data_IF_326470878857
#
_entry.id   IF_326470878857
#
_cell.length_a   1.000
_cell.length_b   1.000
_cell.length_c   1.000
_cell.angle_alpha   90.00
_cell.angle_beta   90.00
_cell.angle_gamma   90.00
#
_symmetry.space_group_name_H-M   'P 1'
#
loop_
_entity.id
_entity.type
_entity.pdbx_description
1 polymer ?
#
# COMPACT_ATOMS: atom_id res chain seq x y z
N UNK A 1 7.30 -11.59 -28.55
CA UNK A 1 8.67 -11.64 -28.05
C UNK A 1 8.84 -10.59 -27.04
N UNK A 2 9.21 -11.16 -25.59
CA UNK A 2 9.23 -10.86 -24.83
C UNK A 2 10.21 -9.64 -24.71
N UNK A 3 11.08 -9.21 -25.10
CA UNK A 3 12.63 -9.01 -25.08
C UNK A 3 11.99 -7.39 -25.20
N UNK A 4 11.76 -6.37 -24.59
CA UNK A 4 11.97 -5.26 -23.99
C UNK A 4 10.41 -4.23 -23.97
N UNK A 5 9.50 -5.63 -23.46
CA UNK A 5 7.95 -5.05 -23.24
C UNK A 5 8.05 -4.26 -22.13
N UNK A 6 9.22 -4.12 -20.89
CA UNK A 6 9.39 -3.14 -19.68
C UNK A 6 9.52 -2.13 -20.12
N UNK A 7 11.12 -1.54 -21.19
CA UNK A 7 11.48 -0.95 -21.25
C UNK A 7 11.24 0.71 -21.64
N UNK A 8 9.94 0.89 -22.03
CA UNK A 8 9.11 2.20 -22.47
C UNK A 8 9.02 2.38 -20.89
N UNK A 9 8.33 1.39 -19.77
CA UNK A 9 7.71 1.21 -19.11
C UNK A 9 8.60 2.12 -17.59
N UNK A 10 10.09 1.24 -17.74
CA UNK A 10 11.78 1.46 -17.22
C UNK A 10 11.57 3.32 -17.56
N UNK A 11 11.68 3.35 -18.88
CA UNK A 11 12.17 5.07 -19.41
C UNK A 11 11.30 5.84 -18.96
N UNK A 12 9.97 5.29 -18.89
CA UNK A 12 8.62 6.26 -18.15
C UNK A 12 8.77 6.67 -16.72
N UNK A 13 9.42 5.57 -15.98
CA UNK A 13 9.34 6.25 -14.70
C UNK A 13 10.55 6.89 -14.54
N UNK A 14 11.26 7.84 -15.32
CA UNK A 14 12.15 8.74 -15.09
C UNK A 14 11.80 10.10 -14.80
N UNK A 15 10.25 10.10 -15.22
CA UNK A 15 9.49 11.34 -16.08
C UNK A 15 8.14 11.37 -14.83
N UNK A 16 7.76 10.36 -14.63
CA UNK A 16 6.38 9.95 -14.11
C UNK A 16 6.24 8.52 -13.18
N UNK A 17 5.60 8.89 -12.28
CA UNK A 17 5.29 8.24 -11.29
C UNK A 17 4.61 6.21 -11.19
N UNK A 18 5.55 5.70 -10.71
CA UNK A 18 4.98 4.04 -11.35
C UNK A 18 6.29 3.23 -10.09
N UNK A 19 5.93 2.15 -11.29
CA UNK A 19 7.28 1.29 -10.53
C UNK A 19 6.79 -0.14 -10.80
N UNK A 20 8.37 -0.55 -11.69
CA UNK A 20 8.96 -2.36 -12.20
C UNK A 20 9.35 -3.01 -11.47
N UNK A 21 8.49 -4.59 -11.12
CA UNK A 21 9.02 -5.54 -10.59
C UNK A 21 9.20 -6.78 -11.84
N UNK A 22 10.28 -7.01 -11.28
CA UNK A 22 11.08 -8.09 -12.81
C UNK A 22 12.02 -9.17 -11.42
N UNK A 23 11.39 -10.10 -11.77
CA UNK A 23 11.73 -11.46 -11.68
C UNK A 23 12.64 -12.87 -13.41
N UNK A 24 13.96 -12.42 -13.66
CA UNK A 24 14.33 -12.61 -14.03
C UNK A 24 14.98 -14.51 -14.49
N UNK A 25 14.84 -14.72 -13.17
CA UNK A 25 15.06 -16.12 -12.46
C UNK A 25 14.46 -17.28 -12.46
N UNK A 26 14.84 -18.37 -13.45
CA UNK A 26 14.05 -19.36 -12.96
C UNK A 26 14.12 -20.53 -12.33
N UNK A 27 13.54 -20.84 -11.51
CA UNK A 27 13.44 -22.38 -11.28
C UNK A 27 12.68 -23.30 -10.67
N UNK A 28 12.61 -24.22 -11.80
CA UNK A 28 11.14 -24.99 -11.71
C UNK A 28 10.25 -25.55 -10.40
N UNK A 29 9.29 -24.88 -10.45
CA UNK A 29 8.10 -25.51 -9.13
C UNK A 29 8.47 -24.54 -7.72
N UNK A 30 9.26 -23.51 -8.25
CA UNK A 30 9.80 -22.27 -7.05
C UNK A 30 9.65 -20.53 -7.87
N UNK A 31 10.35 -20.44 -8.60
CA UNK A 31 10.59 -19.17 -9.24
C UNK A 31 10.10 -19.12 -10.83
N UNK A 32 9.16 -18.46 -10.97
CA UNK A 32 9.12 -18.37 -12.50
C UNK A 32 9.53 -16.92 -12.70
N UNK A 33 9.44 -16.55 -14.35
CA UNK A 33 9.18 -15.46 -14.92
C UNK A 33 8.47 -14.56 -14.96
N UNK A 34 8.29 -13.05 -14.28
CA UNK A 34 7.30 -12.53 -14.35
C UNK A 34 7.74 -11.04 -14.21
N UNK A 35 6.88 -10.00 -15.65
CA UNK A 35 7.41 -8.47 -15.21
C UNK A 35 6.16 -7.67 -14.47
N UNK A 36 6.06 -7.10 -13.83
CA UNK A 36 4.74 -6.01 -13.36
C UNK A 36 5.18 -4.67 -13.67
N UNK A 37 4.66 -4.21 -14.11
CA UNK A 37 4.93 -2.42 -14.26
C UNK A 37 3.52 -1.56 -14.09
N UNK A 38 3.61 -0.82 -13.60
CA UNK A 38 2.93 0.34 -13.18
C UNK A 38 3.34 1.52 -13.54
N UNK A 39 2.52 2.85 -14.17
CA UNK A 39 2.64 4.07 -14.65
C UNK A 39 1.19 5.20 -14.44
N UNK A 40 1.72 6.09 -13.53
CA UNK A 40 0.25 6.73 -13.44
C UNK A 40 -0.21 5.97 -12.73
N UNK A 41 0.01 5.76 -11.42
CA UNK A 41 -0.98 5.14 -10.65
C UNK A 41 -2.31 6.11 -10.16
N UNK A 42 -3.54 5.72 -9.48
CA UNK A 42 -4.08 6.95 -9.63
C UNK A 42 -4.10 7.16 -8.15
N UNK A 43 -3.86 6.36 -7.44
CA UNK A 43 -3.33 6.85 -5.58
C UNK A 43 -1.89 6.70 -5.60
N UNK A 44 -1.65 7.28 -4.21
CA UNK A 44 -0.16 6.63 -3.44
C UNK A 44 -0.93 6.44 -2.10
N UNK A 45 -0.11 5.77 -1.66
CA UNK A 45 -0.02 5.16 0.06
C UNK A 45 1.26 5.85 1.24
N UNK A 46 1.27 6.35 1.53
CA UNK A 46 2.70 6.59 2.21
C UNK A 46 2.31 6.88 3.82
N UNK A 47 2.89 6.19 4.57
CA UNK A 47 3.05 6.16 6.13
C UNK A 47 4.76 6.44 6.78
N UNK A 48 4.42 7.41 7.91
CA UNK A 48 5.65 7.00 8.85
C UNK A 48 5.30 7.21 10.19
N UNK A 49 6.02 5.99 10.66
CA UNK A 49 5.19 5.26 12.05
C UNK A 49 3.41 5.38 11.29
N UNK A 50 2.60 5.39 12.68
CA UNK A 50 1.40 5.49 12.38
C UNK A 50 1.07 6.39 11.59
N UNK A 51 1.29 7.51 11.25
CA UNK A 51 0.49 9.12 10.47
C UNK A 51 0.39 8.10 9.13
N UNK A 52 -0.30 8.13 8.36
CA UNK A 52 -0.63 7.98 7.05
C UNK A 52 -1.10 8.88 6.11
N UNK A 53 -1.20 8.93 4.65
CA UNK A 53 -1.30 9.61 3.89
C UNK A 53 -1.76 8.87 2.39
N UNK A 54 -3.46 9.16 1.88
CA UNK A 54 -3.63 8.35 0.62
C UNK A 54 -3.79 9.43 0.07
N UNK A 55 -3.14 9.57 -1.05
CA UNK A 55 -3.07 10.70 -2.02
C UNK A 55 -3.73 10.59 -3.63
N UNK A 56 -4.18 10.93 -4.39
CA UNK A 56 -4.37 10.85 -5.59
C UNK A 56 -3.11 12.17 -6.78
N UNK A 57 -3.11 11.45 -7.43
CA UNK A 57 -2.16 11.61 -8.58
C UNK A 57 -3.01 12.34 -9.83
N UNK A 58 -4.04 11.49 -9.98
CA UNK A 58 -4.78 11.92 -11.12
C UNK A 58 -6.05 11.79 -10.65
N UNK A 59 -7.42 12.77 -11.89
CA UNK A 59 -8.21 12.58 -11.79
C UNK A 59 -8.80 11.27 -11.30
N UNK A 60 -8.35 10.00 -11.87
CA UNK A 60 -8.95 8.22 -11.35
C UNK A 60 -9.11 8.65 -10.21
N UNK A 61 -7.61 8.99 -9.73
CA UNK A 61 -7.66 8.77 -8.15
C UNK A 61 -8.75 9.79 -6.91
N UNK A 62 -8.76 10.82 -7.72
CA UNK A 62 -10.16 11.33 -6.94
C UNK A 62 -11.21 11.17 -7.31
N UNK A 63 -11.56 10.27 -8.34
CA UNK A 63 -12.95 9.16 -7.88
C UNK A 63 -12.81 8.55 -6.68
N UNK A 64 -11.45 7.50 -6.49
CA UNK A 64 -11.63 6.87 -5.84
C UNK A 64 -11.47 7.20 -4.29
N UNK A 65 -10.88 8.67 -3.76
CA UNK A 65 -10.51 8.45 -2.52
C UNK A 65 -11.90 8.84 -1.85
N UNK A 66 -12.77 9.70 -2.19
CA UNK A 66 -14.14 9.56 -1.41
C UNK A 66 -14.76 7.76 -1.03
N UNK A 67 -14.33 6.40 -2.06
CA UNK A 67 -15.11 5.66 -1.97
C UNK A 67 -13.91 4.77 -0.43
N UNK A 68 -12.74 4.49 -0.82
CA UNK A 68 -11.49 4.70 0.86
C UNK A 68 -11.97 5.29 1.97
N UNK A 69 -11.87 6.79 1.52
CA UNK A 69 -12.26 7.24 3.02
C UNK A 69 -13.76 6.93 3.49
N UNK A 70 -15.02 6.61 2.88
CA UNK A 70 -15.73 5.79 3.48
C UNK A 70 -15.22 4.38 4.37
N UNK A 71 -14.82 3.79 3.37
CA UNK A 71 -14.53 2.66 3.91
C UNK A 71 -13.60 2.69 5.61
N UNK A 72 -12.29 3.27 5.41
CA UNK A 72 -11.77 3.48 6.37
C UNK A 72 -12.53 4.90 7.45
N UNK A 73 -13.32 5.17 7.37
CA UNK A 73 -14.33 5.91 8.59
C UNK A 73 -15.13 5.17 9.35
N UNK A 74 -15.37 3.99 9.05
CA UNK A 74 -15.83 2.53 9.56
C UNK A 74 -14.97 1.58 10.76
N UNK A 75 -13.64 2.00 10.79
CA UNK A 75 -12.75 1.75 11.53
C UNK A 75 -12.32 2.60 12.61
N UNK A 76 -12.97 1.58 14.11
CA UNK A 76 -13.18 2.39 14.98
C UNK A 76 -11.10 2.60 15.85
N UNK A 77 -10.40 1.72 15.25
CA UNK A 77 -8.97 1.81 15.68
C UNK A 77 -8.09 3.18 14.38
N UNK A 78 -8.83 4.24 13.48
CA UNK A 78 -8.29 5.31 12.52
C UNK A 78 -8.99 6.27 13.04
N UNK A 79 -8.05 7.54 13.22
CA UNK A 79 -8.48 8.85 13.11
C UNK A 79 -8.21 9.43 11.66
N UNK A 80 -9.18 9.78 11.09
CA UNK A 80 -9.22 10.58 10.09
C UNK A 80 -8.99 12.12 10.22
N UNK A 81 -7.62 12.84 10.10
CA UNK A 81 -7.52 14.16 10.40
C UNK A 81 -7.63 14.94 9.39
N UNK A 82 -7.63 14.75 8.04
CA UNK A 82 -7.86 15.76 6.90
C UNK A 82 -8.87 14.49 5.91
N UNK A 83 -9.58 15.20 5.20
CA UNK A 83 -10.56 14.73 3.88
C UNK A 83 -10.36 16.00 2.85
N UNK A 84 -9.70 15.70 1.72
CA UNK A 84 -10.05 16.26 0.27
C UNK A 84 -10.46 15.72 -0.64
N UNK A 85 -10.33 16.18 -2.02
CA UNK A 85 -10.55 15.64 -2.86
C UNK A 85 -9.44 15.14 -3.33
N UNK A 86 -8.37 15.38 -3.01
CA UNK A 86 -6.84 14.44 -3.52
C UNK A 86 -6.39 14.48 -2.09
N UNK A 87 -6.41 13.89 -0.88
CA UNK A 87 -5.64 13.72 0.45
C UNK A 87 -6.52 13.46 1.45
N UNK A 88 -6.19 12.14 1.72
CA UNK A 88 -6.77 11.44 2.87
C UNK A 88 -5.55 11.19 4.06
N UNK A 89 -5.68 12.23 5.24
CA UNK A 89 -4.75 11.96 6.24
C UNK A 89 -5.03 11.29 7.29
N UNK A 90 -4.34 10.50 7.81
CA UNK A 90 -5.16 9.46 8.97
C UNK A 90 -4.24 9.64 10.08
N UNK A 91 -4.39 8.87 11.06
CA UNK A 91 -3.23 8.44 11.98
C UNK A 91 -4.36 7.00 12.52
N UNK A 92 -3.70 5.85 12.79
CA UNK A 92 -3.49 4.16 13.66
C UNK A 92 -3.27 4.36 14.66
N UNK A 93 -4.60 3.93 15.34
CA UNK A 93 -4.53 3.75 17.07
C UNK A 93 -2.96 3.23 17.40
N UNK A 94 -2.34 3.20 18.58
CA UNK A 94 -1.63 2.67 19.56
C UNK A 94 -2.70 1.20 19.95
N UNK A 95 -2.37 0.37 19.91
CA UNK A 95 -2.91 -0.84 20.78
C UNK A 95 -2.96 -0.26 22.61
N UNK A 96 -4.63 -0.52 22.72
CA UNK A 96 -4.79 0.15 23.83
C UNK A 96 -4.66 -0.90 24.86
N UNK A 97 -4.45 -2.21 24.65
CA UNK A 97 -4.62 -3.19 25.64
C UNK A 97 -3.29 -4.17 25.28
N UNK A 98 -2.76 -5.08 26.01
CA UNK A 98 -1.50 -5.66 25.94
C UNK A 98 -2.41 -6.84 24.74
N UNK A 99 -1.71 -7.52 23.84
CA UNK A 99 -2.33 -8.56 22.84
C UNK A 99 -1.40 -9.52 23.19
N UNK A 100 -1.67 -11.12 23.02
CA UNK A 100 -1.34 -12.24 22.87
C UNK A 100 -0.38 -12.61 21.65
N UNK A 101 0.37 -13.52 21.58
CA UNK A 101 1.15 -13.25 20.37
C UNK A 101 -0.08 -14.13 19.15
N UNK A 102 -1.03 -14.92 19.55
CA UNK A 102 -1.71 -15.46 18.72
C UNK A 102 -2.65 -13.96 18.10
N UNK A 103 -3.01 -12.96 19.17
CA UNK A 103 -3.74 -12.03 18.57
C UNK A 103 -2.63 -10.80 17.68
N UNK A 104 -1.32 -10.58 17.84
CA UNK A 104 -0.24 -10.00 17.12
C UNK A 104 -1.11 -9.27 15.94
N UNK A 105 -1.19 -10.13 14.91
CA UNK A 105 -1.88 -9.88 13.54
C UNK A 105 -3.21 -9.04 13.41
N UNK A 106 -4.05 -8.88 14.79
CA UNK A 106 -5.35 -7.86 15.11
C UNK A 106 -4.65 -6.43 15.42
N UNK A 107 -3.41 -6.82 16.05
CA UNK A 107 -3.53 -5.44 16.54
C UNK A 107 -3.24 -4.09 15.33
N UNK A 108 -3.43 -2.90 15.74
CA UNK A 108 -4.03 -1.95 14.98
C UNK A 108 -2.70 -1.32 14.69
N UNK A 109 -2.74 -1.71 13.28
CA UNK A 109 -1.39 -1.00 12.30
C UNK A 109 -1.43 -0.63 10.96
N UNK A 110 -0.71 0.03 9.96
CA UNK A 110 -0.38 0.34 8.96
C UNK A 110 -1.46 -0.37 7.99
N UNK A 111 -0.82 -1.92 8.43
CA UNK A 111 -2.01 -3.16 7.43
C UNK A 111 -3.01 -3.12 7.99
N UNK A 112 -3.77 -2.72 8.87
CA UNK A 112 -5.24 -2.30 9.17
C UNK A 112 -5.87 -1.77 7.92
N UNK A 113 -4.91 -0.38 7.41
CA UNK A 113 -5.53 0.31 6.21
C UNK A 113 -5.32 -0.38 5.11
N UNK A 114 -3.84 -1.01 5.12
CA UNK A 114 -3.92 -1.88 3.84
C UNK A 114 -4.99 -2.55 3.57
N UNK A 115 -5.15 -3.44 4.27
CA UNK A 115 -6.46 -5.12 4.32
C UNK A 115 -7.30 -4.04 3.82
N UNK A 116 -7.88 -2.93 4.49
CA UNK A 116 -9.21 -2.87 4.04
C UNK A 116 -9.03 -2.36 2.74
N UNK A 117 -8.24 -1.44 1.97
CA UNK A 117 -8.42 -0.97 1.39
C UNK A 117 -8.47 -2.30 -0.43
N UNK A 118 -7.46 -3.88 0.15
CA UNK A 118 -6.91 -4.45 -0.60
C UNK A 118 -8.38 -5.08 -0.55
N UNK A 119 -9.39 -4.99 0.40
CA UNK A 119 -10.84 -5.81 0.83
C UNK A 119 -11.49 -4.85 -0.14
N UNK A 120 -11.83 -3.35 -0.15
CA UNK A 120 -12.67 -3.15 -0.84
C UNK A 120 -12.56 -3.11 -2.34
N UNK A 121 -11.39 -3.42 -2.86
CA UNK A 121 -11.24 -3.49 -4.42
C UNK A 121 -10.88 -4.88 -4.79
N UNK A 122 -11.00 -5.99 -3.80
CA UNK A 122 -10.66 -7.10 -4.14
C UNK A 122 -11.65 -7.72 -4.98
N UNK A 123 -11.43 -8.15 -6.32
CA UNK A 123 -11.74 -9.05 -7.38
C UNK A 123 -11.43 -10.31 -7.57
N UNK A 124 -12.13 -10.88 -8.80
CA UNK A 124 -11.39 -12.14 -9.06
C UNK A 124 -10.92 -11.75 -10.39
N UNK A 125 -11.81 -10.98 -11.48
CA UNK A 125 -11.57 -10.69 -12.83
C UNK A 125 -10.16 -9.58 -13.04
N UNK A 126 -9.35 -9.29 -12.13
CA UNK A 126 -8.24 -9.48 -12.62
C UNK A 126 -6.74 -9.54 -11.43
N UNK A 127 -6.21 -9.99 -12.03
CA UNK A 127 -4.88 -11.05 -10.64
C UNK A 127 -4.06 -9.55 -10.70
N UNK A 128 -3.80 -8.85 -11.63
CA UNK A 128 -2.74 -7.57 -11.66
C UNK A 128 -3.73 -6.24 -10.88
N UNK A 129 -4.60 -6.39 -10.45
CA UNK A 129 -5.42 -5.24 -9.65
C UNK A 129 -4.81 -5.24 -8.16
N UNK A 130 -3.67 -4.37 -7.45
CA UNK A 130 -2.77 -4.28 -6.23
C UNK A 130 -2.59 -3.32 -5.98
N UNK A 131 -1.58 -3.12 -4.98
CA UNK A 131 -0.90 -2.35 -4.30
C UNK A 131 0.36 -2.82 -4.43
N UNK A 132 1.47 -2.22 -5.14
CA UNK A 132 2.95 -2.15 -5.37
C UNK A 132 3.92 -1.33 -4.85
N UNK A 133 4.55 -1.50 -4.25
CA UNK A 133 5.57 -0.67 -3.39
C UNK A 133 6.62 -1.57 -2.46
N UNK A 134 6.91 -0.53 -1.11
CA UNK A 134 7.81 -1.34 -0.40
C UNK A 134 7.35 -1.04 1.01
N UNK A 135 8.03 -1.98 1.77
CA UNK A 135 7.80 -1.80 3.34
C UNK A 135 9.04 -1.52 3.63
N UNK A 136 9.07 0.02 4.15
CA UNK A 136 10.65 0.40 4.92
C UNK A 136 10.69 -0.31 6.45
N UNK A 137 12.26 -0.69 6.74
CA UNK A 137 12.59 -1.22 8.10
C UNK A 137 11.61 -1.03 9.01
N UNK A 138 11.86 0.39 9.44
CA UNK A 138 11.29 0.93 10.68
C UNK A 138 9.80 0.49 11.09
N UNK A 139 9.05 -0.16 9.67
CA UNK A 139 7.57 -0.67 10.22
C UNK A 139 7.32 -1.48 11.15
N UNK A 140 8.91 -2.54 11.00
CA UNK A 140 8.72 -3.50 12.35
C UNK A 140 8.64 -2.75 13.69
N UNK A 141 8.98 -1.41 13.77
CA UNK A 141 9.10 -0.81 15.50
C UNK A 141 7.37 -0.61 15.28
N UNK A 142 6.26 -0.93 14.69
CA UNK A 142 5.07 -0.97 15.03
C UNK A 142 4.51 -2.27 15.66
N UNK A 143 5.55 -3.39 15.72
CA UNK A 143 5.05 -4.47 16.14
C UNK A 143 5.93 -4.99 17.12
N UNK A 144 7.30 -4.94 17.63
CA UNK A 144 8.09 -4.96 18.45
C UNK A 144 8.24 -3.63 18.75
N UNK A 145 8.40 -3.84 20.38
CA UNK A 145 8.96 -2.67 21.65
C UNK A 145 10.05 -2.13 21.20
N UNK A 146 10.81 -1.79 20.18
CA UNK A 146 12.13 -1.56 20.56
C UNK A 146 11.59 0.36 19.50
N UNK A 147 12.38 0.92 20.55
CA UNK A 147 12.38 2.44 20.97
C UNK A 147 13.17 2.80 19.45
N UNK A 148 12.37 3.65 18.68
CA UNK A 148 12.73 4.61 17.58
C UNK A 148 13.83 5.50 17.81
N UNK A 149 15.37 5.11 18.11
CA UNK A 149 16.84 6.20 18.17
C UNK A 149 17.09 6.49 16.51
N UNK A 150 17.23 8.05 16.36
CA UNK A 150 18.05 8.08 15.03
C UNK A 150 19.37 9.12 15.32
#
# INVERSE_FOLDING_TARGET
PYEGAIDAYIDGLNARRGAVFSSNYEYPGRYTRWDTAIIDPPLVISARGRAMRIEALNSRGEMLLPVVGKALGGLDDLTIAETSKRLIRLDVAKPGRVFTEEERSRVPSVFTVLRTITALFKTEEDANLGLYGAFGYDLAFQFDPVDYKL
#
